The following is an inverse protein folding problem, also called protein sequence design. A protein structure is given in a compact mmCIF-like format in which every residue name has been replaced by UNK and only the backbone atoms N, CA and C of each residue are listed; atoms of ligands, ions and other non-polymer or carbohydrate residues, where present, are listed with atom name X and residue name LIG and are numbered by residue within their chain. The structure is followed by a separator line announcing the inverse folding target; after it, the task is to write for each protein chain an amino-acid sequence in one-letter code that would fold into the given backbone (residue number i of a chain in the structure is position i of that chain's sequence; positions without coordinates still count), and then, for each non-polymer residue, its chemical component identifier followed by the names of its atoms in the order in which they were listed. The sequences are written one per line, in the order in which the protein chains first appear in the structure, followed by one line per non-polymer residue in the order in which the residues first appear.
data_IF_740117489442
#
_entry.id   IF_740117489442
#
_cell.length_a   1.000
_cell.length_b   1.000
_cell.length_c   1.000
_cell.angle_alpha   90.00
_cell.angle_beta   90.00
_cell.angle_gamma   90.00
#
_symmetry.space_group_name_H-M   'P 1'
#
loop_
_entity.id
_entity.type
_entity.pdbx_description
1 polymer ?
#
# COMPACT_ATOMS: atom_id res chain seq x y z
N UNK A 1 -10.00 -15.84 4.17
CA UNK A 1 -9.00 -14.71 4.79
C UNK A 1 -9.14 -14.21 3.27
N UNK A 2 -9.72 -12.54 3.61
CA UNK A 2 -9.09 -12.01 3.07
C UNK A 2 -8.01 -10.90 3.27
N UNK A 3 -7.00 -10.25 2.37
CA UNK A 3 -6.22 -8.94 2.45
C UNK A 3 -6.94 -7.91 2.04
N UNK A 4 -7.57 -6.87 2.89
CA UNK A 4 -7.81 -5.57 2.00
C UNK A 4 -6.44 -4.58 2.14
N UNK A 5 -6.07 -3.98 1.14
CA UNK A 5 -4.91 -3.34 1.08
C UNK A 5 -5.51 -1.71 0.43
N UNK A 6 -5.84 -1.33 1.25
CA UNK A 6 -5.17 0.53 0.34
C UNK A 6 -4.30 1.34 0.34
N UNK A 7 -3.67 1.74 -0.64
CA UNK A 7 -3.21 3.17 -0.82
C UNK A 7 -3.90 4.25 -1.08
N UNK A 8 -3.03 5.36 -1.04
CA UNK A 8 -3.31 6.81 -1.06
C UNK A 8 -1.99 7.54 -1.74
N UNK A 9 -2.04 8.13 -2.57
CA UNK A 9 -0.55 9.14 -2.61
C UNK A 9 -1.31 10.47 -3.20
N UNK A 10 -0.86 11.43 -2.78
CA UNK A 10 -1.22 12.86 -3.02
C UNK A 10 -0.40 13.60 -3.07
N UNK A 11 -0.03 14.52 -4.26
CA UNK A 11 1.12 15.29 -4.64
C UNK A 11 0.54 17.02 -4.58
N UNK A 12 0.61 18.05 -4.04
CA UNK A 12 0.70 19.13 -4.13
C UNK A 12 1.99 20.11 -5.05
N UNK A 13 2.00 20.01 -6.21
CA UNK A 13 3.30 20.91 -6.51
C UNK A 13 3.06 22.29 -7.32
N UNK A 14 3.51 23.14 -6.61
CA UNK A 14 3.29 24.47 -6.82
C UNK A 14 4.60 25.19 -7.58
N UNK A 15 5.03 24.03 -9.05
CA UNK A 15 6.02 24.66 -9.68
C UNK A 15 5.19 25.11 -11.07
N UNK A 16 5.58 26.22 -11.28
CA UNK A 16 5.21 27.21 -11.98
C UNK A 16 4.03 28.26 -12.39
N UNK A 17 3.09 27.88 -11.66
CA UNK A 17 1.53 29.28 -11.30
C UNK A 17 0.73 28.25 -11.92
N UNK A 18 0.68 27.36 -11.85
CA UNK A 18 -0.52 26.61 -12.10
C UNK A 18 -0.41 25.44 -10.62
N UNK A 19 -1.64 25.40 -9.80
CA UNK A 19 -2.05 24.35 -8.66
C UNK A 19 -1.88 23.09 -9.67
N UNK A 20 -1.08 21.91 -9.27
CA UNK A 20 -1.38 20.42 -9.96
C UNK A 20 -1.31 19.78 -8.70
N UNK A 21 -2.82 19.14 -8.22
CA UNK A 21 -2.75 18.23 -7.14
C UNK A 21 -3.20 17.26 -8.17
N UNK A 22 -2.31 16.18 -7.77
CA UNK A 22 -2.51 14.38 -8.21
C UNK A 22 -3.01 13.90 -6.41
N UNK A 23 -4.09 13.46 -6.68
CA UNK A 23 -4.52 12.45 -5.47
C UNK A 23 -5.25 10.70 -6.67
N UNK A 24 -4.36 9.88 -5.85
CA UNK A 24 -4.86 8.56 -6.30
C UNK A 24 -5.37 7.76 -4.85
N UNK A 25 -6.28 6.69 -4.73
CA UNK A 25 -6.86 6.07 -3.81
C UNK A 25 -7.25 4.70 -4.92
N UNK A 26 -6.66 3.50 -4.26
CA UNK A 26 -6.78 2.14 -4.66
C UNK A 26 -6.68 1.30 -4.02
N UNK A 27 -7.89 0.66 -3.49
CA UNK A 27 -8.38 -0.35 -2.93
C UNK A 27 -8.19 -1.75 -3.37
N UNK A 28 -7.42 -3.00 -2.96
CA UNK A 28 -7.30 -4.16 -3.36
C UNK A 28 -7.67 -5.33 -2.68
N UNK A 29 -8.44 -6.03 -3.14
CA UNK A 29 -9.22 -6.71 -1.78
C UNK A 29 -8.33 -8.29 -2.93
N UNK A 30 -8.16 -9.18 -2.16
CA UNK A 30 -6.94 -10.26 -2.30
C UNK A 30 -7.30 -11.69 -1.62
N UNK A 31 -8.34 -12.34 -2.25
CA UNK A 31 -9.38 -13.80 -1.76
C UNK A 31 -7.75 -14.64 -2.26
N UNK A 32 -7.72 -15.76 -1.57
CA UNK A 32 -6.72 -16.85 -2.16
C UNK A 32 -5.46 -16.78 -2.69
N UNK A 33 -4.74 -15.05 -2.64
CA UNK A 33 -3.55 -15.36 -3.11
C UNK A 33 -2.47 -15.53 -2.94
N UNK A 34 -1.10 -16.43 -3.66
CA UNK A 34 -0.24 -16.94 -3.20
C UNK A 34 1.04 -16.07 -3.12
N UNK A 35 2.07 -16.13 -2.49
CA UNK A 35 3.47 -15.97 -1.98
C UNK A 35 3.44 -15.92 -3.92
N UNK A 36 4.09 -14.47 -3.56
CA UNK A 36 4.97 -13.66 -4.86
C UNK A 36 3.88 -12.95 -5.19
N UNK A 37 2.51 -12.83 -4.83
CA UNK A 37 1.33 -12.03 -5.79
C UNK A 37 1.82 -10.34 -5.10
N UNK A 38 1.79 -9.66 -6.18
CA UNK A 38 1.76 -8.42 -6.16
C UNK A 38 0.52 -8.03 -5.30
N UNK A 39 0.68 -7.14 -4.31
CA UNK A 39 -0.93 -6.28 -3.32
C UNK A 39 -1.63 -5.52 -4.64
N UNK A 40 -0.67 -4.78 -5.14
CA UNK A 40 -1.52 -3.11 -5.92
C UNK A 40 -1.18 -3.70 -7.49
N UNK A 41 -1.85 -3.36 -8.61
CA UNK A 41 -1.30 -3.36 -9.84
C UNK A 41 -0.46 -2.56 -10.03
N UNK A 42 0.63 -2.91 -11.00
CA UNK A 42 1.40 -1.60 -11.50
C UNK A 42 1.00 -0.03 -11.93
N UNK A 43 1.30 0.51 -11.17
CA UNK A 43 0.66 1.96 -11.82
C UNK A 43 1.79 2.26 -11.83
N UNK A 44 1.64 3.50 -13.28
CA UNK A 44 2.92 3.98 -13.96
C UNK A 44 3.51 4.58 -13.05
N UNK A 45 3.68 5.44 -11.93
CA UNK A 45 3.98 5.69 -10.76
C UNK A 45 4.99 4.62 -9.93
N UNK A 46 5.07 3.70 -10.52
CA UNK A 46 6.07 2.08 -10.06
C UNK A 46 6.92 2.02 -9.21
N UNK A 47 7.69 2.84 -8.90
CA UNK A 47 8.58 2.69 -8.03
C UNK A 47 8.16 2.53 -6.72
N UNK A 48 7.00 2.87 -6.06
CA UNK A 48 6.46 2.68 -4.52
C UNK A 48 5.35 1.56 -4.36
N UNK A 49 4.66 1.31 -5.82
CA UNK A 49 3.48 0.33 -5.26
C UNK A 49 3.69 -1.14 -6.16
N UNK A 50 4.35 -1.42 -6.71
CA UNK A 50 4.58 -2.38 -7.85
C UNK A 50 5.45 -3.01 -6.70
N UNK A 51 6.18 -3.39 -5.95
CA UNK A 51 7.25 -3.96 -5.26
C UNK A 51 6.13 -4.67 -3.64
N UNK A 52 5.20 -4.32 -3.37
CA UNK A 52 4.26 -4.40 -2.30
C UNK A 52 4.06 -5.73 -2.40
N UNK A 53 4.59 -7.00 -1.90
CA UNK A 53 4.44 -8.42 -2.75
C UNK A 53 4.27 -9.43 -1.37
N UNK A 54 3.03 -10.27 -1.59
CA UNK A 54 2.92 -11.33 -0.55
C UNK A 54 4.24 -12.27 -0.26
N UNK A 55 4.92 -12.20 0.82
CA UNK A 55 5.48 -13.09 1.32
C UNK A 55 5.80 -14.48 1.61
N UNK A 56 4.91 -14.42 2.55
CA UNK A 56 4.48 -15.69 4.05
C UNK A 56 2.48 -15.29 3.91
N UNK A 57 1.95 -16.38 4.09
CA UNK A 57 0.85 -16.33 4.53
C UNK A 57 0.25 -17.41 5.50
N UNK A 58 0.36 -17.40 6.69
CA UNK A 58 -0.26 -17.51 8.05
C UNK A 58 -1.57 -17.81 8.37
N UNK A 59 -2.23 -18.39 8.94
CA UNK A 59 -3.47 -18.15 9.87
C UNK A 59 -3.59 -17.14 10.33
N UNK A 60 -2.86 -16.93 11.03
CA UNK A 60 -3.59 -15.63 11.92
C UNK A 60 -2.73 -14.07 11.45
N UNK A 61 -1.56 -14.48 10.14
CA UNK A 61 -1.28 -13.31 10.10
C UNK A 61 -0.48 -13.47 8.67
N UNK A 62 -0.52 -11.99 7.86
CA UNK A 62 0.52 -12.21 6.63
C UNK A 62 1.95 -11.23 6.53
N UNK A 63 2.69 -12.07 6.08
CA UNK A 63 3.86 -10.79 5.51
C UNK A 63 4.06 -10.42 4.08
N UNK A 64 4.28 -8.81 3.90
CA UNK A 64 4.36 -8.30 2.81
C UNK A 64 5.65 -7.73 2.89
N UNK A 65 6.32 -7.63 1.67
CA UNK A 65 7.92 -7.16 1.80
C UNK A 65 7.81 -6.42 0.39
N UNK A 66 8.23 -4.60 0.99
CA UNK A 66 8.31 -3.72 -0.07
C UNK A 66 9.35 -3.67 -0.50
N UNK A 67 10.06 -4.61 -0.73
CA UNK A 67 11.81 -4.43 -1.29
C UNK A 67 12.50 -3.50 -0.45
N UNK A 68 12.17 -2.34 0.38
CA UNK A 68 12.86 -1.47 1.46
C UNK A 68 12.60 -2.51 2.76
N UNK A 69 11.30 -2.71 3.23
CA UNK A 69 10.90 -2.48 4.56
C UNK A 69 9.80 -4.32 4.65
N UNK A 70 9.80 -5.07 5.50
CA UNK A 70 8.68 -6.06 5.57
C UNK A 70 7.44 -5.39 6.65
N UNK A 71 6.36 -5.76 6.50
CA UNK A 71 5.50 -6.10 7.33
C UNK A 71 4.36 -6.82 7.83
N UNK A 72 4.60 -7.53 8.58
CA UNK A 72 3.89 -8.51 9.45
C UNK A 72 2.52 -7.69 9.95
N UNK A 73 1.40 -8.20 9.67
CA UNK A 73 -0.45 -7.88 9.10
C UNK A 73 -0.74 -9.08 9.95
N UNK A 74 -1.04 -8.84 11.14
CA UNK A 74 -2.08 -9.74 12.12
C UNK A 74 -3.14 -9.80 11.78
N UNK A 75 -3.99 -10.73 12.21
CA UNK A 75 -5.66 -10.81 12.03
C UNK A 75 -5.80 -9.76 13.22
N UNK A 76 -6.80 -8.95 12.74
CA UNK A 76 -8.18 -8.35 13.27
C UNK A 76 -7.49 -6.64 13.77
N UNK A 77 -5.87 -6.50 13.18
CA UNK A 77 -5.48 -5.17 13.63
C UNK A 77 -5.52 -4.73 12.20
N UNK A 78 -5.57 -3.86 11.76
CA UNK A 78 -4.90 -2.79 10.67
C UNK A 78 -4.08 -1.90 10.87
N UNK A 79 -3.04 -2.07 10.26
CA UNK A 79 -1.82 -1.50 9.91
C UNK A 79 -2.11 0.05 9.23
N UNK A 80 -0.98 0.89 9.41
CA UNK A 80 -1.21 2.28 8.61
C UNK A 80 0.46 2.96 8.50
N UNK A 81 0.80 2.88 7.66
CA UNK A 81 2.14 3.82 7.26
C UNK A 81 1.68 4.93 6.21
N UNK A 82 2.66 5.86 7.60
CA UNK A 82 2.02 7.44 7.19
C UNK A 82 3.73 7.58 7.10
N UNK A 83 3.97 7.88 5.00
CA UNK A 83 4.79 8.40 5.23
C UNK A 83 4.56 10.19 4.29
N UNK A 84 5.06 11.21 5.20
CA UNK A 84 5.18 12.80 4.53
C UNK A 84 6.66 12.70 4.22
N UNK A 85 6.41 13.61 2.55
CA UNK A 85 8.40 13.63 2.20
C UNK A 85 8.45 15.02 2.96
N UNK A 86 9.98 15.80 3.29
CA UNK A 86 10.43 16.64 3.83
C UNK A 86 10.14 17.88 3.28
N UNK A 87 9.42 17.94 2.37
CA UNK A 87 8.77 18.94 1.63
C UNK A 87 7.54 19.64 1.87
N UNK A 88 6.84 18.30 2.53
CA UNK A 88 5.17 18.33 3.19
C UNK A 88 4.27 18.26 2.02
N UNK A 89 4.98 18.54 0.71
CA UNK A 89 4.10 18.97 -0.60
C UNK A 89 3.41 16.83 -1.18
N UNK A 90 4.30 16.02 -0.65
CA UNK A 90 3.79 14.38 -1.07
C UNK A 90 3.43 13.76 0.41
N UNK A 91 2.37 13.50 0.35
CA UNK A 91 2.01 12.06 1.60
C UNK A 91 1.53 11.04 0.60
N UNK A 92 1.42 9.84 1.20
CA UNK A 92 1.07 8.59 0.83
C UNK A 92 1.29 7.84 2.31
N UNK A 93 0.26 7.06 1.95
CA UNK A 93 0.08 5.74 2.81
C UNK A 93 -0.46 4.12 2.59
N UNK A 94 -0.41 3.41 3.31
CA UNK A 94 -0.82 2.08 3.05
C UNK A 94 -1.40 1.76 4.66
N UNK A 95 -2.81 1.02 4.23
CA UNK A 95 -3.26 0.23 4.83
C UNK A 95 -3.56 -1.17 4.94
N UNK A 96 -3.17 -1.61 5.60
CA UNK A 96 -3.73 -3.57 5.24
C UNK A 96 -4.69 -3.99 6.79
N UNK A 97 -5.20 -4.91 6.22
CA UNK A 97 -5.84 -5.44 7.28
C UNK A 97 -7.02 -6.82 6.56
N UNK A 98 -6.19 -7.79 7.84
CA UNK A 98 -7.04 -8.81 7.50
C UNK A 98 -8.32 -9.48 7.90
N UNK A 99 -9.28 -9.79 7.01
CA UNK A 99 -10.51 -10.19 7.10
C UNK A 99 -10.95 -11.45 6.82
N UNK A 100 -11.50 -11.91 8.20
CA UNK A 100 -12.63 -13.31 7.49
C UNK A 100 -13.55 -13.45 6.13
N UNK A 101 -13.75 -14.48 6.07
CA UNK A 101 -14.59 -14.90 4.80
C UNK A 101 -16.30 -14.68 5.59
#
# INVERSE_FOLDING_TARGET
MILIATHYWSNECEVTGRFSCYEEESIVQLEHANVGTSVFPNSNTEWLHGNVKLQEIYPEEIILDTGTETFIIHRNEIYKTAIYTKDGNHQWWYTFQIKDL
#
